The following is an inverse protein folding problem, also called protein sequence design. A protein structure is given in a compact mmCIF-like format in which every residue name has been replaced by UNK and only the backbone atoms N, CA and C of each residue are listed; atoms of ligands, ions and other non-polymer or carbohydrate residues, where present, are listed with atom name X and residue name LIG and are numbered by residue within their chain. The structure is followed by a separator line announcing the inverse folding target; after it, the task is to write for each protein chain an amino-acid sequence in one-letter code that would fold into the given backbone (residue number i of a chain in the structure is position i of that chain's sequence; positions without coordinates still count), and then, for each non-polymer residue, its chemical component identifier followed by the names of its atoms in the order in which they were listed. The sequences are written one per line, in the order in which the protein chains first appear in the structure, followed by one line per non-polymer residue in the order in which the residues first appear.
data_IF_443573038758
#
_entry.id   IF_443573038758
#
_cell.length_a   1.000
_cell.length_b   1.000
_cell.length_c   1.000
_cell.angle_alpha   90.00
_cell.angle_beta   90.00
_cell.angle_gamma   90.00
#
_symmetry.space_group_name_H-M   'P 1'
#
loop_
_entity.id
_entity.type
_entity.pdbx_description
1 polymer ?
#
# COMPACT_ATOMS: atom_id res chain seq x y z
N UNK A 1 -4.67 0.15 -8.32
CA UNK A 1 -5.43 0.76 -7.58
C UNK A 1 -6.15 0.57 -6.24
N UNK A 2 -5.57 0.89 -5.25
CA UNK A 2 -5.37 0.09 -3.77
C UNK A 2 -6.57 1.12 -3.13
N UNK A 3 -7.52 0.28 -2.74
CA UNK A 3 -8.75 0.53 -2.06
C UNK A 3 -8.19 0.65 -0.64
N UNK A 4 -8.05 1.97 -0.04
CA UNK A 4 -8.05 2.42 1.57
C UNK A 4 -9.41 2.54 2.09
N UNK A 5 -9.95 1.77 2.64
CA UNK A 5 -11.18 2.02 3.11
C UNK A 5 -11.02 3.15 4.18
N UNK A 6 -11.57 4.22 3.81
CA UNK A 6 -12.00 5.24 5.22
C UNK A 6 -12.62 4.61 5.88
N UNK A 7 -12.07 4.41 7.55
CA UNK A 7 -13.15 4.44 8.73
C UNK A 7 -13.14 6.09 8.87
N UNK A 8 -14.85 6.69 8.56
CA UNK A 8 -14.96 7.81 9.17
C UNK A 8 -15.24 7.60 11.08
N UNK A 9 -14.60 8.02 11.57
CA UNK A 9 -14.71 8.25 13.42
C UNK A 9 -15.60 9.41 13.21
N UNK A 10 -16.60 9.40 13.24
CA UNK A 10 -18.02 10.34 13.41
C UNK A 10 -17.65 10.79 15.25
N UNK A 11 -16.59 12.10 15.24
CA UNK A 11 -16.94 12.33 16.66
C UNK A 11 -18.09 12.84 17.09
N UNK A 12 -18.74 12.66 18.08
CA UNK A 12 -20.21 13.16 18.59
C UNK A 12 -20.11 14.73 19.10
N UNK A 13 -21.48 14.72 18.71
CA UNK A 13 -22.21 16.21 19.11
C UNK A 13 -22.00 16.17 20.75
N UNK A 14 -21.51 16.95 20.86
CA UNK A 14 -21.50 17.86 22.30
C UNK A 14 -22.86 19.45 22.13
N UNK A 15 -24.29 19.22 22.61
CA UNK A 15 -25.17 19.75 22.90
C UNK A 15 -25.18 20.08 24.26
N UNK A 16 -24.68 21.58 24.59
CA UNK A 16 -25.12 22.02 25.90
C UNK A 16 -26.44 23.15 25.73
N UNK A 17 -27.29 22.53 26.91
CA UNK A 17 -28.57 23.30 26.78
C UNK A 17 -28.07 24.30 27.49
N UNK A 18 -28.05 25.71 28.01
CA UNK A 18 -28.53 26.65 28.47
C UNK A 18 -29.81 27.20 28.62
N UNK A 19 -30.40 26.72 29.68
CA UNK A 19 -31.99 28.05 29.95
C UNK A 19 -32.10 29.06 30.15
N UNK A 20 -32.87 29.94 29.39
CA UNK A 20 -32.82 31.47 30.02
C UNK A 20 -33.85 31.60 31.10
N UNK A 21 -33.92 32.76 31.31
CA UNK A 21 -35.03 33.26 32.17
C UNK A 21 -34.64 34.79 32.44
N UNK A 22 -35.68 35.57 31.33
CA UNK A 22 -36.35 36.96 31.37
C UNK A 22 -35.52 37.93 32.62
N UNK A 23 -35.70 39.28 31.72
CA UNK A 23 -36.48 40.78 31.39
C UNK A 23 -36.12 41.60 32.82
N UNK A 24 -35.82 43.03 32.88
CA UNK A 24 -36.38 44.42 31.78
C UNK A 24 -35.13 45.18 31.79
N UNK A 25 -34.55 45.96 30.67
CA UNK A 25 -34.51 47.09 30.71
C UNK A 25 -33.98 47.87 29.39
N UNK A 26 -34.55 49.13 29.03
CA UNK A 26 -34.24 49.76 27.65
C UNK A 26 -32.91 50.56 27.38
N UNK A 27 -32.11 49.45 26.54
CA UNK A 27 -30.61 50.19 26.25
C UNK A 27 -30.70 49.27 24.77
N UNK A 28 -30.41 50.10 23.95
CA UNK A 28 -29.54 49.63 22.72
C UNK A 28 -29.14 48.75 22.98
N UNK A 29 -29.41 47.77 22.94
CA UNK A 29 -28.12 46.75 22.79
C UNK A 29 -27.23 46.70 21.32
N UNK A 30 -26.61 47.40 21.17
CA UNK A 30 -25.29 46.77 20.13
C UNK A 30 -25.29 45.55 20.35
N UNK A 31 -26.05 44.36 19.99
CA UNK A 31 -25.75 43.04 20.24
C UNK A 31 -24.46 42.41 19.89
N UNK A 32 -23.46 42.65 20.51
CA UNK A 32 -22.35 42.06 20.11
C UNK A 32 -21.88 41.38 18.85
N UNK A 33 -21.55 42.36 17.90
CA UNK A 33 -21.65 42.07 16.78
C UNK A 33 -20.68 41.13 16.49
N UNK A 34 -19.51 40.61 17.19
CA UNK A 34 -18.59 39.62 17.28
C UNK A 34 -19.55 38.04 17.63
N UNK A 35 -20.57 38.21 18.17
CA UNK A 35 -21.15 37.19 18.82
C UNK A 35 -22.50 36.66 17.79
N UNK A 36 -22.82 37.69 16.37
CA UNK A 36 -23.72 37.60 15.49
C UNK A 36 -23.05 36.81 14.25
N UNK A 37 -21.59 37.10 14.01
CA UNK A 37 -20.52 36.57 13.16
C UNK A 37 -20.42 35.29 13.65
N UNK A 38 -19.77 35.57 14.91
CA UNK A 38 -19.78 34.18 15.07
C UNK A 38 -21.07 32.61 14.96
N UNK A 39 -22.04 33.10 15.14
CA UNK A 39 -23.59 32.94 14.76
C UNK A 39 -23.27 32.35 13.52
N UNK A 40 -23.05 33.14 12.65
CA UNK A 40 -23.53 32.63 10.61
C UNK A 40 -22.57 32.03 10.57
N UNK A 41 -20.75 32.01 11.41
CA UNK A 41 -20.13 31.33 10.96
C UNK A 41 -20.11 29.95 11.45
N UNK A 42 -20.74 29.44 12.32
CA UNK A 42 -21.06 28.28 12.89
C UNK A 42 -22.19 27.79 11.88
N UNK A 43 -23.21 28.53 11.76
CA UNK A 43 -24.28 27.91 10.67
C UNK A 43 -23.95 27.32 9.38
N UNK A 44 -22.78 28.00 8.88
CA UNK A 44 -22.05 27.57 7.70
C UNK A 44 -21.48 26.41 7.80
N UNK A 45 -20.90 26.49 8.92
CA UNK A 45 -20.32 24.96 9.32
C UNK A 45 -21.03 23.97 9.75
N UNK A 46 -21.96 24.32 10.33
CA UNK A 46 -22.98 23.15 10.99
C UNK A 46 -23.61 22.84 9.11
N UNK A 47 -23.92 23.65 8.02
CA UNK A 47 -24.46 23.48 6.76
C UNK A 47 -22.82 22.72 6.06
N UNK A 48 -22.07 22.93 6.13
CA UNK A 48 -20.71 21.99 5.68
C UNK A 48 -20.51 21.00 6.39
N UNK A 49 -20.82 20.50 6.94
CA UNK A 49 -21.05 19.10 7.83
C UNK A 49 -21.98 18.02 7.56
N UNK A 50 -23.13 18.64 7.25
CA UNK A 50 -24.01 18.18 6.64
C UNK A 50 -24.35 17.82 5.55
N UNK A 51 -23.61 18.51 4.26
CA UNK A 51 -23.17 18.17 3.04
C UNK A 51 -22.22 17.34 3.07
N UNK A 52 -21.21 16.68 4.10
CA UNK A 52 -20.43 16.00 3.94
C UNK A 52 -21.14 14.71 3.98
N UNK A 53 -22.72 14.51 5.06
CA UNK A 53 -23.38 13.61 5.52
C UNK A 53 -23.92 13.25 4.00
N UNK A 54 -24.58 14.14 3.00
CA UNK A 54 -25.03 13.87 2.18
C UNK A 54 -24.14 13.75 0.78
N UNK A 55 -22.76 13.73 1.20
CA UNK A 55 -21.63 13.27 -0.04
C UNK A 55 -21.82 14.54 -0.64
N UNK A 56 -22.02 15.67 -0.60
CA UNK A 56 -22.04 16.84 -1.19
C UNK A 56 -20.76 17.41 -0.58
N UNK A 57 -19.48 16.77 -1.44
CA UNK A 57 -18.13 17.40 -0.91
C UNK A 57 -17.63 18.73 -1.35
N UNK A 58 -17.96 19.17 -2.59
CA UNK A 58 -17.77 20.31 -3.49
C UNK A 58 -18.94 21.73 -2.53
N UNK A 59 -19.81 21.30 -2.15
CA UNK A 59 -20.83 22.10 -1.33
C UNK A 59 -20.50 22.33 -0.21
N UNK A 60 -20.12 21.31 0.60
CA UNK A 60 -19.82 21.48 1.96
C UNK A 60 -18.14 22.06 1.89
N UNK A 61 -17.20 22.53 1.20
CA UNK A 61 -16.23 23.26 0.57
C UNK A 61 -16.53 24.47 0.78
N UNK A 62 -17.26 24.59 0.13
CA UNK A 62 -18.18 26.52 0.14
C UNK A 62 -18.97 26.95 0.83
N UNK A 63 -19.64 25.89 1.84
CA UNK A 63 -19.90 26.34 2.75
C UNK A 63 -18.32 26.94 4.12
N UNK A 64 -17.73 25.80 4.05
CA UNK A 64 -16.46 25.90 5.27
C UNK A 64 -16.09 27.37 4.39
N UNK A 65 -15.89 27.31 3.33
CA UNK A 65 -15.26 28.45 2.52
C UNK A 65 -16.19 30.33 3.13
N UNK A 66 -17.65 30.27 3.49
CA UNK A 66 -18.72 31.38 4.22
C UNK A 66 -17.90 31.44 5.71
N UNK A 67 -17.67 30.08 6.27
CA UNK A 67 -17.46 29.97 8.11
C UNK A 67 -16.38 30.92 8.09
N UNK A 68 -15.38 30.48 7.47
CA UNK A 68 -13.43 30.98 7.40
C UNK A 68 -13.97 32.36 7.07
N UNK A 69 -14.39 32.78 6.16
CA UNK A 69 -14.41 34.17 5.73
C UNK A 69 -15.18 34.97 6.96
N UNK A 70 -16.00 34.59 7.19
CA UNK A 70 -17.04 35.48 8.66
C UNK A 70 -15.98 34.83 9.60
N UNK A 71 -15.45 34.27 10.32
CA UNK A 71 -14.39 33.84 11.09
C UNK A 71 -13.24 33.04 10.78
N UNK A 72 -11.99 34.05 10.61
CA UNK A 72 -10.79 33.53 9.91
C UNK A 72 -10.35 32.85 11.42
N UNK A 73 -10.66 32.54 12.34
CA UNK A 73 -9.89 32.26 13.13
C UNK A 73 -10.41 30.43 13.85
N UNK A 74 -11.63 30.50 12.51
CA UNK A 74 -12.62 28.99 13.04
C UNK A 74 -11.58 27.66 12.52
N UNK A 75 -10.90 27.23 13.31
CA UNK A 75 -9.82 26.06 13.49
C UNK A 75 -10.86 25.04 13.01
N UNK A 76 -11.76 24.53 13.25
CA UNK A 76 -12.63 23.19 12.51
C UNK A 76 -13.10 23.61 11.22
N UNK A 77 -13.36 24.56 10.90
CA UNK A 77 -13.70 24.83 9.48
C UNK A 77 -12.68 24.53 8.52
N UNK A 78 -11.29 25.47 9.21
CA UNK A 78 -10.36 24.96 8.19
C UNK A 78 -9.69 23.16 8.25
N UNK A 79 -9.68 22.36 9.23
CA UNK A 79 -9.95 21.41 9.63
C UNK A 79 -10.67 20.16 8.55
N UNK A 80 -11.70 20.96 8.75
CA UNK A 80 -12.81 19.60 7.62
C UNK A 80 -12.80 20.30 6.44
N UNK A 81 -12.99 21.50 6.34
CA UNK A 81 -12.51 21.66 4.59
C UNK A 81 -11.17 21.43 4.06
N UNK A 82 -9.77 20.65 4.82
CA UNK A 82 -8.85 20.42 4.41
C UNK A 82 -9.10 18.79 4.46
N UNK A 83 -9.91 18.26 5.56
CA UNK A 83 -9.92 17.28 5.26
C UNK A 83 -10.69 16.31 4.34
N UNK A 84 -11.93 17.90 3.83
CA UNK A 84 -12.55 17.19 2.68
C UNK A 84 -11.87 17.20 1.59
N UNK A 85 -10.96 18.39 1.59
CA UNK A 85 -9.98 18.42 0.07
C UNK A 85 -9.14 17.14 -0.17
N UNK A 86 -8.53 16.56 1.19
CA UNK A 86 -7.83 15.55 1.25
C UNK A 86 -8.75 14.29 0.46
N UNK A 87 -9.82 14.55 0.68
CA UNK A 87 -10.91 12.81 0.48
C UNK A 87 -10.91 13.31 -1.44
N UNK A 88 -11.05 14.43 -1.95
CA UNK A 88 -11.34 14.94 -3.51
C UNK A 88 -9.80 15.38 -3.71
N UNK A 89 -8.88 14.47 -3.33
CA UNK A 89 -7.35 14.30 -3.53
C UNK A 89 -6.69 15.90 -3.95
N UNK A 90 -7.64 16.50 -3.66
CA UNK A 90 -7.10 17.74 -3.49
C UNK A 90 -5.66 18.36 -2.59
N UNK A 91 -4.65 17.85 -2.53
CA UNK A 91 -3.39 17.34 -1.35
C UNK A 91 -2.66 18.64 -1.49
N UNK A 92 -2.57 19.02 -2.42
CA UNK A 92 -1.80 20.76 -1.90
C UNK A 92 -2.75 21.78 -1.21
N UNK A 93 -4.23 21.74 -1.67
CA UNK A 93 -5.05 22.47 -1.06
C UNK A 93 -5.18 22.43 0.53
N UNK A 94 -5.44 21.05 0.80
CA UNK A 94 -5.69 20.32 2.19
C UNK A 94 -4.30 20.58 2.89
N UNK A 95 -3.09 20.90 2.56
CA UNK A 95 -1.93 21.30 3.13
C UNK A 95 -2.22 22.14 3.51
N UNK A 96 -2.58 23.66 2.53
CA UNK A 96 -2.95 25.17 3.11
C UNK A 96 -3.79 25.12 3.75
N UNK A 97 -4.83 24.20 4.17
CA UNK A 97 -6.02 24.06 5.02
C UNK A 97 -5.14 23.61 6.40
N UNK A 98 -4.73 22.98 6.39
CA UNK A 98 -3.74 21.89 7.79
C UNK A 98 -2.53 22.82 8.32
N UNK A 99 -2.06 23.45 7.47
CA UNK A 99 -1.48 24.35 7.98
C UNK A 99 -1.58 25.50 8.59
N UNK A 100 -2.98 25.97 8.20
CA UNK A 100 -3.78 26.85 9.18
C UNK A 100 -4.13 26.58 10.43
N UNK A 101 -4.67 24.91 10.56
CA UNK A 101 -5.02 24.47 11.62
C UNK A 101 -3.83 24.55 12.90
N UNK A 102 -2.88 24.46 12.59
CA UNK A 102 -1.09 23.86 13.17
C UNK A 102 -0.89 25.41 13.33
N UNK A 103 -1.06 26.01 12.82
CA UNK A 103 -0.72 27.94 13.28
C UNK A 103 -2.10 28.23 14.34
N UNK A 104 -2.98 27.73 14.25
CA UNK A 104 -4.24 28.17 15.55
C UNK A 104 -3.62 27.19 16.24
N UNK A 105 -3.43 26.00 16.50
CA UNK A 105 -3.49 24.91 17.37
C UNK A 105 -2.20 24.19 16.95
N UNK A 106 -1.23 24.57 17.77
CA UNK A 106 0.22 23.30 17.30
C UNK A 106 0.12 22.35 17.97
N UNK A 107 -0.83 21.70 18.78
CA UNK A 107 -0.86 20.27 19.48
C UNK A 107 -2.13 19.71 18.38
N UNK A 108 -2.47 19.99 17.42
CA UNK A 108 -3.64 19.14 16.36
C UNK A 108 -3.12 18.16 16.18
N UNK A 109 -3.34 16.63 17.02
CA UNK A 109 -2.85 15.97 16.37
C UNK A 109 -3.25 15.30 15.37
N UNK A 110 -4.54 15.59 14.69
CA UNK A 110 -5.38 15.20 13.41
C UNK A 110 -4.68 15.85 12.59
N UNK A 111 -4.18 17.38 13.27
CA UNK A 111 -3.92 18.00 11.79
C UNK A 111 -2.63 17.41 10.88
N UNK A 112 -1.65 17.51 12.34
CA UNK A 112 -0.16 16.90 11.66
C UNK A 112 -0.22 15.52 10.94
N UNK A 113 -1.44 14.76 11.35
CA UNK A 113 -1.40 13.32 11.09
C UNK A 113 -1.89 13.87 8.90
N UNK A 114 -2.83 14.26 8.95
CA UNK A 114 -3.54 14.48 7.71
C UNK A 114 -2.88 15.39 6.92
N UNK A 115 -1.81 16.31 7.39
CA UNK A 115 -1.21 17.18 6.45
C UNK A 115 0.36 15.73 6.15
N UNK A 116 0.68 14.71 6.83
CA UNK A 116 1.45 14.33 6.72
C UNK A 116 1.04 13.25 5.62
N UNK A 117 -0.12 12.37 5.99
CA UNK A 117 -1.08 12.25 4.78
C UNK A 117 -0.93 12.35 3.66
N UNK A 118 -1.34 13.83 3.77
CA UNK A 118 -0.87 14.78 1.98
C UNK A 118 -0.16 14.96 1.30
N UNK A 119 0.91 15.42 2.31
CA UNK A 119 2.83 14.56 1.70
C UNK A 119 2.93 13.63 1.42
N UNK A 120 2.64 12.57 2.13
CA UNK A 120 2.81 11.21 1.46
C UNK A 120 2.07 10.80 -0.16
N UNK A 121 1.33 11.41 -0.22
CA UNK A 121 0.19 11.08 -1.53
C UNK A 121 0.96 11.99 -2.61
N UNK A 122 1.45 13.01 -2.17
CA UNK A 122 2.63 13.76 -2.84
C UNK A 122 3.93 13.37 -3.22
N UNK A 123 4.20 12.47 -2.80
CA UNK A 123 5.70 12.03 -2.53
C UNK A 123 6.53 12.43 -1.75
N UNK A 124 6.00 13.62 -1.07
CA UNK A 124 6.98 14.31 -0.32
C UNK A 124 6.80 13.24 1.02
N UNK A 125 7.66 12.38 1.43
CA UNK A 125 8.38 11.49 2.32
C UNK A 125 9.02 12.28 3.70
N UNK A 126 9.67 13.27 3.38
CA UNK A 126 10.39 14.12 4.47
C UNK A 126 9.79 14.84 4.86
N UNK A 127 8.10 15.31 4.80
CA UNK A 127 7.43 16.24 5.33
C UNK A 127 6.54 15.58 6.16
N UNK A 128 6.17 14.50 4.99
CA UNK A 128 5.14 13.56 5.38
C UNK A 128 5.53 12.91 7.13
N UNK A 129 7.22 12.52 6.87
CA UNK A 129 7.86 11.39 8.24
C UNK A 129 7.41 12.79 9.48
N UNK A 130 8.20 14.42 9.04
CA UNK A 130 8.35 15.02 10.44
C UNK A 130 6.92 15.19 10.83
N UNK A 131 5.75 15.26 10.26
CA UNK A 131 4.64 15.52 10.47
C UNK A 131 3.87 14.02 11.24
N UNK A 132 4.30 13.08 11.09
CA UNK A 132 3.97 11.72 11.36
C UNK A 132 4.52 11.57 12.91
N UNK A 133 6.39 11.83 12.78
CA UNK A 133 6.94 12.33 14.12
C UNK A 133 5.97 12.83 15.19
N UNK A 134 5.60 14.29 14.95
CA UNK A 134 4.62 15.17 15.43
C UNK A 134 3.59 14.61 16.10
N UNK A 135 2.75 14.06 15.30
CA UNK A 135 1.24 13.65 16.01
C UNK A 135 1.83 12.74 16.71
N UNK A 136 2.84 11.38 16.84
CA UNK A 136 3.00 10.60 17.93
C UNK A 136 3.71 10.87 19.05
N UNK A 137 4.04 12.15 19.01
CA UNK A 137 4.30 13.42 20.30
C UNK A 137 3.51 13.61 21.09
N UNK A 138 2.32 14.02 20.00
CA UNK A 138 1.01 14.54 20.95
C UNK A 138 0.55 13.78 20.85
N UNK A 139 0.09 12.50 20.65
CA UNK A 139 -0.51 11.51 20.92
C UNK A 139 0.07 10.01 20.61
N UNK A 140 0.84 9.64 21.89
CA UNK A 140 1.16 8.08 21.41
C UNK A 140 0.69 7.16 21.38
N UNK A 141 -0.93 7.07 21.17
CA UNK A 141 -1.98 6.29 20.82
C UNK A 141 -2.33 6.11 19.43
N UNK A 142 -1.77 7.34 18.33
CA UNK A 142 -2.09 7.78 17.38
C UNK A 142 -1.34 6.81 16.21
N UNK A 143 -2.38 5.16 16.24
CA UNK A 143 -1.57 4.10 15.81
C UNK A 143 -1.67 4.34 14.34
N UNK A 144 -2.09 5.01 13.48
CA UNK A 144 -2.32 5.07 12.22
C UNK A 144 -0.89 5.73 11.76
N UNK A 145 -0.34 6.72 12.84
CA UNK A 145 0.83 8.06 12.76
C UNK A 145 2.16 6.84 12.63
N UNK A 146 1.94 5.79 13.41
CA UNK A 146 3.14 4.79 14.05
C UNK A 146 3.01 4.48 12.12
N UNK A 147 1.87 3.84 12.02
CA UNK A 147 1.75 2.90 10.67
C UNK A 147 2.16 3.42 9.58
N UNK A 148 1.96 4.69 9.34
CA UNK A 148 2.30 5.71 8.39
C UNK A 148 3.87 6.23 8.28
N UNK A 149 4.44 6.12 9.18
CA UNK A 149 5.91 6.33 9.77
C UNK A 149 6.85 4.77 9.27
N UNK A 150 6.12 3.44 9.54
CA UNK A 150 6.67 2.25 9.34
C UNK A 150 6.73 2.20 8.27
N UNK A 151 5.53 1.96 7.35
CA UNK A 151 5.64 2.37 5.68
C UNK A 151 6.91 3.14 5.18
N UNK A 152 6.65 4.23 5.56
CA UNK A 152 7.78 5.49 4.85
C UNK A 152 9.39 4.66 5.31
N UNK A 153 9.85 3.92 6.28
CA UNK A 153 10.89 3.51 6.71
C UNK A 153 10.89 1.92 6.47
N UNK A 154 10.04 1.48 5.62
CA UNK A 154 10.14 0.48 5.02
C UNK A 154 10.18 0.62 3.53
N UNK A 155 9.85 1.57 3.12
CA UNK A 155 10.31 2.34 1.47
C UNK A 155 11.90 2.63 1.54
N UNK A 156 12.17 3.36 2.07
CA UNK A 156 13.80 3.53 2.80
C UNK A 156 14.54 2.20 2.92
N UNK A 157 14.26 0.61 3.08
CA UNK A 157 14.66 -0.06 3.10
C UNK A 157 15.24 -0.26 4.59
N UNK A 158 14.57 0.57 5.91
CA UNK A 158 15.02 0.57 6.77
C UNK A 158 13.97 -0.59 7.59
N UNK A 159 14.11 -2.04 7.84
CA UNK A 159 13.30 -2.67 8.05
C UNK A 159 13.05 -2.89 9.46
N UNK A 160 14.32 -2.59 10.05
CA UNK A 160 14.10 -3.34 11.88
C UNK A 160 13.49 -2.13 12.39
N UNK A 161 13.98 -0.71 12.04
CA UNK A 161 12.94 0.78 12.33
C UNK A 161 11.42 0.38 12.28
N UNK A 162 11.07 0.14 10.77
CA UNK A 162 9.46 -0.02 10.37
C UNK A 162 9.14 -1.17 11.07
N UNK A 163 9.64 -2.49 11.66
CA UNK A 163 9.13 -3.24 12.29
C UNK A 163 8.83 -2.47 14.08
N UNK A 164 9.85 -1.53 14.27
CA UNK A 164 9.89 -0.81 15.47
C UNK A 164 8.11 -0.18 15.55
N UNK A 165 8.18 0.27 14.32
CA UNK A 165 7.19 1.55 14.31
C UNK A 165 5.78 0.96 14.14
N UNK A 166 5.69 -0.10 13.35
CA UNK A 166 4.39 -1.05 13.09
C UNK A 166 4.23 -2.00 14.34
N UNK A 167 4.87 -2.41 15.23
CA UNK A 167 4.99 -2.86 16.78
C UNK A 167 4.20 -1.62 17.45
N UNK A 168 4.56 -0.90 17.38
CA UNK A 168 3.72 0.76 18.17
C UNK A 168 2.21 0.96 17.90
N UNK A 169 2.31 0.90 15.96
CA UNK A 169 0.66 0.65 15.79
C UNK A 169 -0.22 -0.50 16.20
N UNK A 170 0.86 -1.60 16.28
CA UNK A 170 -0.12 -2.46 16.65
C UNK A 170 -0.53 -3.07 17.96
N UNK A 171 0.76 -2.33 18.54
CA UNK A 171 -0.30 -1.97 20.71
C UNK A 171 -1.09 -1.22 20.47
N UNK A 172 -1.00 -0.12 19.81
CA UNK A 172 -2.33 1.19 20.11
C UNK A 172 -3.56 1.04 19.12
N UNK A 173 -3.33 -0.35 18.22
CA UNK A 173 -4.43 -0.68 17.58
C UNK A 173 -4.33 -2.45 17.21
N UNK A 174 -4.82 -3.33 18.43
CA UNK A 174 -4.64 -4.68 18.42
C UNK A 174 -4.87 -5.34 16.95
N UNK A 175 -6.17 -4.88 16.49
CA UNK A 175 -7.26 -5.46 15.13
C UNK A 175 -6.16 -4.55 13.77
N UNK A 176 -5.44 -3.96 13.61
CA UNK A 176 -4.56 -3.72 12.73
C UNK A 176 -4.16 -4.63 11.63
N UNK A 177 -4.93 -4.74 10.66
CA UNK A 177 -4.57 -6.42 9.67
C UNK A 177 -3.53 -5.53 9.00
N UNK A 178 -3.51 -4.69 8.53
CA UNK A 178 -2.46 -4.03 7.65
C UNK A 178 -1.18 -4.01 8.08
N UNK A 179 -1.29 -3.07 9.62
CA UNK A 179 0.37 -3.41 10.26
C UNK A 179 1.13 -4.54 10.34
N UNK A 180 -0.04 -6.08 10.75
CA UNK A 180 0.98 -6.92 10.92
C UNK A 180 1.03 -7.50 9.63
N UNK A 181 0.13 -6.97 8.14
CA UNK A 181 0.47 -7.75 7.19
C UNK A 181 2.21 -7.14 6.77
N UNK A 182 2.11 -5.88 6.97
CA UNK A 182 3.69 -5.10 6.62
C UNK A 182 4.82 -5.30 7.39
N UNK A 183 4.83 -5.49 8.39
CA UNK A 183 5.84 -6.10 9.80
C UNK A 183 6.27 -7.37 9.38
N UNK A 184 4.79 -8.55 8.90
CA UNK A 184 5.49 -9.64 8.38
C UNK A 184 5.93 -9.44 6.90
N UNK A 185 5.87 -8.57 6.21
CA UNK A 185 6.90 -7.92 4.88
C UNK A 185 8.18 -7.41 5.43
N UNK A 186 8.57 -6.35 6.07
CA UNK A 186 9.46 -6.24 6.93
C UNK A 186 10.52 -6.97 7.50
N UNK A 187 9.85 -8.00 8.30
CA UNK A 187 10.51 -9.19 8.87
C UNK A 187 10.74 -10.52 7.58
N UNK A 188 10.01 -10.72 6.40
CA UNK A 188 10.70 -11.28 5.70
C UNK A 188 11.56 -11.06 4.78
N UNK A 189 11.99 -9.72 4.73
CA UNK A 189 12.69 -8.64 4.38
C UNK A 189 14.54 -8.92 4.93
N UNK A 190 14.11 -9.07 6.19
CA UNK A 190 14.90 -9.23 7.10
C UNK A 190 15.62 -11.09 7.35
N UNK A 191 14.79 -12.04 7.08
CA UNK A 191 14.83 -13.46 6.27
C UNK A 191 14.25 -13.89 7.56
N UNK A 192 13.49 -13.68 8.63
CA UNK A 192 12.40 -13.77 9.78
C UNK A 192 11.49 -14.47 8.76
N UNK A 193 11.43 -15.52 8.07
CA UNK A 193 10.47 -15.89 7.33
C UNK A 193 9.27 -16.82 8.42
N UNK A 194 9.46 -17.39 9.35
CA UNK A 194 8.58 -17.75 10.95
C UNK A 194 7.64 -16.56 11.15
N UNK A 195 8.55 -15.37 11.42
CA UNK A 195 8.08 -14.28 12.34
C UNK A 195 7.01 -13.87 11.08
N UNK A 196 7.39 -13.76 9.86
CA UNK A 196 6.51 -13.21 8.44
C UNK A 196 5.37 -14.12 8.56
N UNK A 197 5.36 -15.33 8.59
CA UNK A 197 4.17 -16.36 8.42
C UNK A 197 3.01 -16.21 9.64
N UNK A 198 3.64 -15.86 11.06
CA UNK A 198 2.73 -15.44 12.25
C UNK A 198 1.92 -14.28 11.98
N UNK A 199 2.73 -13.22 11.53
CA UNK A 199 2.04 -11.96 11.15
C UNK A 199 1.08 -12.04 10.25
N UNK A 200 1.53 -12.64 8.72
CA UNK A 200 0.45 -12.63 7.60
C UNK A 200 -0.71 -13.26 8.16
N UNK A 201 -0.90 -14.48 9.17
CA UNK A 201 -2.09 -15.47 9.49
C UNK A 201 -2.27 -14.82 10.81
N UNK A 202 -2.11 -13.85 10.89
CA UNK A 202 -2.75 -13.06 12.27
C UNK A 202 -3.65 -11.69 11.17
N UNK A 203 -3.12 -11.22 10.51
CA UNK A 203 -3.44 -10.50 9.69
C UNK A 203 -4.59 -10.69 8.74
N UNK A 204 -4.80 -12.22 8.13
CA UNK A 204 -6.16 -12.90 7.68
C UNK A 204 -6.78 -13.06 8.47
N UNK A 205 -6.64 -13.24 9.82
CA UNK A 205 -7.56 -13.62 11.04
C UNK A 205 -8.47 -12.36 11.78
N UNK A 206 -7.68 -11.21 11.17
CA UNK A 206 -8.23 -10.00 11.56
C UNK A 206 -9.40 -9.62 10.62
N UNK A 207 -8.82 -9.79 9.18
CA UNK A 207 -9.24 -9.45 8.17
C UNK A 207 -9.58 -10.53 6.84
N UNK A 208 -10.03 -11.43 6.66
CA UNK A 208 -9.40 -12.33 5.88
C UNK A 208 -10.21 -12.10 4.60
N UNK A 209 -10.36 -10.96 4.12
CA UNK A 209 -10.67 -10.51 2.41
C UNK A 209 -9.76 -10.39 2.07
N UNK A 210 -8.66 -9.59 2.79
CA UNK A 210 -7.04 -9.14 2.31
C UNK A 210 -6.61 -9.90 1.20
N UNK A 211 -6.77 -10.29 0.15
CA UNK A 211 -6.52 -10.70 -1.22
C UNK A 211 -4.66 -11.07 -1.25
N UNK A 212 -4.24 -9.59 -0.86
CA UNK A 212 -2.77 -9.29 -0.54
C UNK A 212 -2.02 -10.04 0.68
N UNK A 213 -2.48 -10.28 1.61
CA UNK A 213 -2.13 -10.93 2.66
C UNK A 213 -2.34 -12.21 2.63
N UNK A 214 -3.12 -12.53 1.81
CA UNK A 214 -3.08 -14.06 1.57
C UNK A 214 -2.46 -14.64 0.51
N UNK A 215 -1.38 -13.79 -0.93
CA UNK A 215 -0.62 -14.09 -1.25
C UNK A 215 0.76 -13.83 -0.44
N UNK A 216 0.92 -12.95 0.33
CA UNK A 216 1.71 -12.56 1.13
C UNK A 216 2.32 -13.92 1.93
N UNK A 217 1.38 -14.19 2.39
CA UNK A 217 1.55 -15.41 3.47
C UNK A 217 2.04 -16.75 2.30
N UNK A 218 1.35 -16.86 1.48
CA UNK A 218 1.72 -17.69 0.45
C UNK A 218 3.03 -17.41 -0.07
N UNK A 219 3.64 -16.43 -0.05
CA UNK A 219 5.10 -16.52 -0.62
C UNK A 219 6.02 -16.75 1.23
N UNK A 220 5.07 -16.56 1.97
CA UNK A 220 6.59 -16.96 3.40
C UNK A 220 6.48 -18.36 3.39
N UNK A 221 5.12 -19.19 3.33
CA UNK A 221 5.18 -20.48 2.95
C UNK A 221 6.24 -21.33 2.18
N UNK A 222 5.98 -20.70 0.98
CA UNK A 222 6.97 -21.12 -0.37
C UNK A 222 8.19 -20.93 0.23
N UNK A 223 8.83 -19.82 0.75
CA UNK A 223 10.38 -19.51 0.90
C UNK A 223 10.30 -20.62 2.44
N UNK A 224 9.63 -21.11 3.35
CA UNK A 224 9.82 -22.06 3.87
C UNK A 224 9.44 -23.45 3.69
N UNK A 225 9.51 -23.42 2.12
CA UNK A 225 9.25 -24.91 1.59
C UNK A 225 7.64 -25.31 1.81
N UNK A 226 6.79 -24.57 2.86
CA UNK A 226 5.90 -25.59 2.66
C UNK A 226 4.53 -25.33 1.39
N UNK A 227 5.17 -26.21 0.30
CA UNK A 227 4.49 -25.82 -0.79
C UNK A 227 3.00 -25.73 -0.70
N UNK A 228 2.34 -26.78 0.07
CA UNK A 228 1.37 -26.90 -0.16
C UNK A 228 0.24 -26.08 0.31
N UNK A 229 1.09 -25.28 1.81
CA UNK A 229 0.33 -24.54 2.13
C UNK A 229 0.67 -22.80 1.47
N UNK A 230 1.51 -22.54 0.84
CA UNK A 230 1.79 -21.88 -0.15
C UNK A 230 0.43 -21.52 -1.31
N UNK A 231 0.08 -23.26 -2.01
CA UNK A 231 -0.38 -23.13 -3.15
C UNK A 231 -2.01 -22.93 -2.55
N UNK A 232 -2.54 -23.41 -1.29
CA UNK A 232 -3.75 -22.87 -0.45
C UNK A 232 -3.76 -21.53 -0.20
N UNK A 233 -2.97 -20.81 0.14
CA UNK A 233 -3.27 -19.18 0.49
C UNK A 233 -3.26 -18.48 -0.61
N UNK A 234 -2.48 -18.95 -2.39
CA UNK A 234 -2.16 -18.45 -3.04
C UNK A 234 -3.92 -18.33 -3.94
N UNK A 235 -4.17 -19.69 -3.31
CA UNK A 235 -6.14 -20.06 -4.32
C UNK A 235 -6.86 -18.84 -3.52
N UNK A 236 -6.51 -19.11 -1.93
CA UNK A 236 -7.50 -18.21 -1.54
C UNK A 236 -7.68 -16.40 -1.90
N UNK A 237 -6.41 -16.07 -2.25
CA UNK A 237 -5.97 -14.73 -2.24
C UNK A 237 -6.20 -14.35 -4.33
N UNK A 238 -6.45 -15.54 -5.28
CA UNK A 238 -7.28 -15.80 -6.36
C UNK A 238 -8.44 -15.31 -6.41
N UNK A 239 -9.27 -16.41 -5.26
CA UNK A 239 -10.33 -15.90 -5.11
C UNK A 239 -11.10 -15.14 -4.50
N UNK A 240 -10.56 -13.94 -3.78
CA UNK A 240 -10.64 -12.95 -3.41
C UNK A 240 -10.50 -11.65 -4.23
N UNK A 241 -9.59 -11.68 -4.85
CA UNK A 241 -9.84 -10.95 -5.81
C UNK A 241 -9.25 -11.33 -7.52
N UNK A 242 -10.47 -10.59 -8.03
CA UNK A 242 -10.42 -11.32 -9.63
C UNK A 242 -9.42 -10.82 -10.48
N UNK A 243 -8.67 -11.18 -11.84
CA UNK A 243 -7.73 -10.98 -12.46
C UNK A 243 -6.38 -10.76 -11.57
N UNK A 244 -5.81 -11.50 -10.60
CA UNK A 244 -4.66 -11.35 -9.74
C UNK A 244 -3.71 -12.06 -10.40
N UNK A 245 -3.30 -11.81 -11.54
CA UNK A 245 -1.97 -12.21 -12.26
C UNK A 245 -0.81 -12.95 -11.59
N UNK A 246 -0.48 -11.75 -10.44
CA UNK A 246 0.63 -12.06 -9.64
C UNK A 246 0.49 -13.30 -9.11
N UNK A 247 -0.95 -13.27 -7.87
CA UNK A 247 -1.47 -14.85 -7.43
C UNK A 247 -1.31 -16.00 -8.21
N UNK A 248 -1.62 -15.88 -9.28
CA UNK A 248 -1.08 -17.19 -10.24
C UNK A 248 -0.26 -17.80 -10.67
N UNK A 249 1.10 -16.55 -11.12
CA UNK A 249 2.47 -16.81 -11.33
C UNK A 249 3.04 -17.19 -9.96
N UNK A 250 2.57 -16.89 -8.78
CA UNK A 250 3.17 -17.34 -7.54
C UNK A 250 2.34 -18.53 -7.10
N UNK A 251 1.68 -19.14 -7.85
CA UNK A 251 0.90 -20.15 -7.41
C UNK A 251 1.33 -21.29 -8.30
N UNK A 252 2.07 -20.99 -9.44
CA UNK A 252 2.39 -21.44 -10.47
C UNK A 252 4.14 -21.91 -9.97
N UNK A 253 4.44 -20.69 -9.09
CA UNK A 253 6.03 -20.72 -8.90
C UNK A 253 5.99 -21.62 -7.59
N UNK A 254 5.27 -21.99 -6.50
CA UNK A 254 4.75 -22.65 -5.92
C UNK A 254 4.80 -24.30 -6.25
N UNK A 255 3.85 -24.68 -7.23
CA UNK A 255 3.80 -26.20 -8.25
C UNK A 255 5.09 -26.42 -8.54
N UNK A 256 5.60 -25.44 -9.27
CA UNK A 256 7.35 -25.55 -10.08
C UNK A 256 8.11 -26.48 -9.00
N UNK A 257 8.32 -25.48 -7.78
CA UNK A 257 9.14 -26.34 -6.63
C UNK A 257 8.66 -27.34 -6.01
N UNK A 258 7.16 -27.68 -5.91
CA UNK A 258 6.71 -28.75 -5.56
C UNK A 258 7.04 -29.93 -6.72
N UNK A 259 7.36 -29.41 -7.86
CA UNK A 259 7.08 -30.51 -8.96
C UNK A 259 5.71 -30.98 -10.00
N UNK A 260 4.61 -30.02 -9.38
CA UNK A 260 3.71 -30.14 -10.39
C UNK A 260 3.93 -29.43 -11.56
N UNK A 261 4.97 -29.69 -12.27
CA UNK A 261 5.00 -28.74 -13.76
C UNK A 261 3.98 -28.37 -14.42
N UNK A 262 2.86 -29.80 -14.73
CA UNK A 262 1.80 -29.53 -15.86
C UNK A 262 0.84 -28.45 -15.22
N UNK A 263 0.44 -28.32 -13.16
CA UNK A 263 0.02 -27.28 -12.98
C UNK A 263 0.43 -25.98 -12.37
N UNK A 264 1.83 -26.08 -12.46
CA UNK A 264 2.66 -24.68 -12.82
C UNK A 264 2.45 -24.14 -13.93
N UNK A 265 2.38 -24.56 -15.82
CA UNK A 265 2.01 -24.25 -16.83
C UNK A 265 1.05 -23.67 -16.89
N UNK A 266 -0.33 -24.27 -16.00
CA UNK A 266 -1.65 -23.74 -16.26
C UNK A 266 -2.09 -22.55 -15.81
N UNK A 267 -1.17 -22.39 -14.48
CA UNK A 267 -0.85 -21.23 -13.45
C UNK A 267 0.19 -19.77 -13.97
N UNK A 268 0.65 -20.10 -15.11
CA UNK A 268 1.27 -19.39 -15.73
C UNK A 268 0.67 -18.87 -17.20
N UNK A 269 -0.10 -19.64 -17.65
CA UNK A 269 -1.02 -19.47 -18.61
C UNK A 269 -2.38 -18.24 -18.58
N UNK A 270 -2.85 -18.37 -16.95
CA UNK A 270 -3.92 -17.89 -16.60
C UNK A 270 -3.23 -16.67 -16.16
N UNK A 271 -1.85 -16.54 -15.78
CA UNK A 271 -1.18 -15.38 -15.53
C UNK A 271 -0.80 -14.82 -16.81
N UNK A 272 -0.77 -14.88 -17.46
CA UNK A 272 -0.15 -14.52 -19.36
C UNK A 272 -0.85 -13.98 -20.20
N UNK A 273 -2.36 -14.95 -19.86
CA UNK A 273 -4.04 -14.31 -20.16
C UNK A 273 -4.41 -13.07 -19.35
N UNK A 274 -4.47 -13.03 -18.41
CA UNK A 274 -4.65 -11.47 -17.58
C UNK A 274 -3.53 -10.59 -17.36
N UNK A 275 -2.41 -10.60 -17.89
CA UNK A 275 -0.58 -9.84 -18.25
C UNK A 275 -0.15 -10.19 -19.08
N UNK A 276 -0.54 -10.20 -20.53
CA UNK A 276 0.22 -10.80 -21.49
C UNK A 276 1.84 -9.75 -21.70
N UNK A 277 2.37 -8.87 -20.94
CA UNK A 277 3.25 -8.23 -20.77
C UNK A 277 4.27 -8.64 -19.39
N UNK A 278 3.63 -9.60 -19.00
CA UNK A 278 4.43 -10.01 -17.47
C UNK A 278 5.56 -10.89 -18.16
N UNK A 279 6.62 -9.94 -18.35
CA UNK A 279 7.94 -11.20 -18.44
C UNK A 279 8.15 -12.44 -18.16
N UNK A 280 8.13 -12.30 -16.93
CA UNK A 280 8.28 -13.32 -15.37
C UNK A 280 7.18 -14.64 -15.50
N UNK A 281 6.39 -14.26 -15.97
CA UNK A 281 5.53 -15.74 -16.15
C UNK A 281 5.63 -16.49 -17.60
N UNK A 282 6.25 -15.57 -18.75
CA UNK A 282 6.99 -16.57 -19.54
C UNK A 282 7.99 -17.59 -19.39
N UNK A 283 9.38 -16.46 -18.85
CA UNK A 283 10.06 -16.97 -17.94
C UNK A 283 10.12 -18.50 -17.31
N UNK A 284 8.75 -18.03 -16.41
CA UNK A 284 8.89 -19.25 -15.31
C UNK A 284 7.95 -20.54 -15.65
N UNK A 285 7.00 -20.39 -16.91
CA UNK A 285 6.54 -21.37 -18.06
C UNK A 285 7.88 -21.76 -18.48
N UNK A 286 8.67 -20.98 -19.34
CA UNK A 286 9.72 -21.82 -19.79
C UNK A 286 10.55 -23.06 -18.67
N UNK A 287 10.62 -22.58 -17.54
CA UNK A 287 11.13 -23.31 -16.45
C UNK A 287 10.14 -24.56 -16.32
N UNK A 288 8.98 -24.64 -16.47
CA UNK A 288 8.22 -26.08 -16.50
C UNK A 288 8.30 -26.54 -17.31
N UNK A 289 8.38 -25.85 -18.57
CA UNK A 289 8.73 -26.28 -19.99
C UNK A 289 9.73 -27.02 -19.76
N UNK A 290 10.64 -26.85 -19.85
CA UNK A 290 12.06 -27.41 -19.41
C UNK A 290 11.83 -28.66 -18.64
N UNK A 291 11.31 -28.43 -17.72
CA UNK A 291 11.59 -29.92 -16.47
C UNK A 291 10.09 -30.94 -17.26
N UNK A 292 9.69 -30.57 -18.38
CA UNK A 292 9.20 -31.41 -18.94
C UNK A 292 9.64 -32.05 -19.99
N UNK A 293 11.01 -31.64 -20.52
CA UNK A 293 11.84 -31.58 -21.77
C UNK A 293 11.39 -31.15 -22.88
N UNK A 294 10.26 -30.28 -22.81
CA UNK A 294 10.15 -29.06 -24.06
C UNK A 294 10.66 -28.04 -23.66
N UNK A 295 11.78 -28.34 -24.34
CA UNK A 295 13.44 -27.42 -24.84
C UNK A 295 12.06 -26.24 -26.08
N UNK A 296 11.88 -26.92 -26.95
CA UNK A 296 11.34 -25.76 -27.49
C UNK A 296 10.68 -24.86 -27.16
N UNK A 297 9.72 -25.33 -26.64
CA UNK A 297 8.65 -24.26 -25.76
C UNK A 297 9.08 -23.42 -24.80
N UNK A 298 9.65 -23.95 -24.25
CA UNK A 298 10.84 -23.42 -23.27
C UNK A 298 11.41 -22.52 -24.08
N UNK A 299 12.33 -22.63 -25.03
CA UNK A 299 12.96 -21.31 -25.67
C UNK A 299 11.87 -20.16 -26.35
N UNK A 300 10.87 -20.70 -26.83
CA UNK A 300 9.93 -19.84 -27.31
C UNK A 300 9.33 -19.06 -26.16
N UNK A 301 9.12 -19.44 -24.98
CA UNK A 301 8.66 -18.24 -23.54
C UNK A 301 9.91 -17.53 -23.86
N UNK A 302 10.97 -18.02 -22.85
CA UNK A 302 12.56 -17.10 -23.07
C UNK A 302 11.98 -15.63 -24.04
N UNK A 303 12.25 -16.33 -25.71
CA UNK A 303 12.79 -15.36 -26.29
C UNK A 303 11.69 -14.10 -25.74
N UNK A 304 9.74 -14.82 -25.64
CA UNK A 304 8.91 -13.86 -25.54
C UNK A 304 9.08 -12.91 -24.35
N UNK A 305 9.38 -13.55 -23.21
CA UNK A 305 10.46 -12.95 -22.10
C UNK A 305 11.39 -11.55 -21.93
N UNK A 306 12.27 -12.10 -23.62
CA UNK A 306 13.34 -11.13 -23.54
C UNK A 306 12.79 -10.09 -24.62
N UNK A 307 11.92 -10.60 -25.17
CA UNK A 307 10.99 -9.26 -26.37
C UNK A 307 10.49 -8.40 -25.51
N UNK A 308 9.79 -8.45 -24.21
CA UNK A 308 9.35 -7.83 -23.38
C UNK A 308 9.83 -6.80 -22.39
N UNK A 309 11.22 -7.79 -22.31
CA UNK A 309 12.68 -7.03 -20.87
C UNK A 309 13.45 -7.94 -22.15
N UNK A 310 14.60 -6.70 -22.35
CA UNK A 310 15.70 -7.38 -22.80
C UNK A 310 17.12 -7.18 -22.12
N UNK A 311 16.64 -6.86 -20.04
CA UNK A 311 17.64 -6.62 -19.44
C UNK A 311 17.38 -8.11 -18.38
N UNK A 312 15.94 -8.81 -19.06
CA UNK A 312 16.10 -9.51 -18.37
C UNK A 312 17.12 -10.99 -17.97
N UNK A 313 18.27 -10.89 -17.45
CA UNK A 313 19.28 -12.04 -17.95
C UNK A 313 18.80 -13.48 -17.75
N UNK A 314 17.73 -13.48 -16.71
CA UNK A 314 16.89 -14.87 -15.90
C UNK A 314 16.59 -15.70 -17.54
N UNK A 315 15.90 -15.07 -18.19
CA UNK A 315 15.48 -15.33 -19.67
C UNK A 315 16.63 -15.81 -20.40
N UNK A 316 17.62 -15.07 -20.19
CA UNK A 316 18.90 -15.39 -21.16
C UNK A 316 19.32 -16.32 -20.87
N UNK A 317 20.13 -16.71 -19.67
CA UNK A 317 20.56 -18.23 -19.13
C UNK A 317 19.00 -19.14 -18.91
N UNK A 318 18.04 -19.27 -18.84
CA UNK A 318 16.85 -20.19 -18.99
C UNK A 318 17.16 -20.70 -20.77
N UNK A 319 17.29 -19.57 -21.45
CA UNK A 319 17.34 -19.92 -22.96
C UNK A 319 18.33 -20.50 -23.08
N UNK A 320 19.47 -20.45 -23.05
CA UNK A 320 20.72 -21.09 -23.06
C UNK A 320 21.05 -22.53 -22.74
N UNK A 321 20.40 -22.37 -21.06
CA UNK A 321 20.00 -24.31 -20.48
C UNK A 321 19.46 -25.05 -21.77
N UNK A 322 17.85 -24.31 -21.80
CA UNK A 322 17.38 -25.13 -22.81
C UNK A 322 18.24 -25.09 -24.64
N UNK A 323 18.65 -24.23 -25.15
CA UNK A 323 19.42 -24.55 -26.33
C UNK A 323 20.59 -25.45 -26.49
N UNK A 324 21.53 -25.63 -24.74
CA UNK A 324 22.17 -26.66 -24.96
C UNK A 324 21.63 -28.17 -25.13
N UNK A 325 20.11 -28.27 -24.24
CA UNK A 325 19.25 -29.84 -24.51
C UNK A 325 18.96 -29.76 -26.02
N UNK A 326 19.05 -29.20 -26.52
CA UNK A 326 18.62 -28.76 -28.21
C UNK A 326 19.75 -29.19 -29.23
N UNK A 327 20.97 -28.84 -28.31
CA UNK A 327 22.26 -28.96 -29.28
C UNK A 327 22.86 -28.07 -30.14
N UNK A 328 22.25 -27.04 -29.44
CA UNK A 328 22.44 -25.72 -30.17
C UNK A 328 23.81 -24.77 -29.45
N UNK A 329 24.90 -25.28 -29.39
CA UNK A 329 26.04 -25.28 -28.33
C UNK A 329 26.39 -23.37 -28.77
N UNK A 330 26.55 -23.08 -29.90
CA UNK A 330 27.09 -21.39 -30.51
C UNK A 330 25.84 -20.59 -29.41
N UNK A 331 24.50 -21.11 -29.57
CA UNK A 331 23.54 -20.22 -29.34
C UNK A 331 23.44 -19.92 -27.69
N UNK A 332 23.53 -21.43 -27.21
CA UNK A 332 22.97 -21.32 -25.98
C UNK A 332 24.83 -20.45 -24.85
N UNK A 333 25.83 -20.10 -25.47
CA UNK A 333 26.91 -19.83 -24.91
C UNK A 333 26.74 -18.71 -25.15
N UNK A 334 26.19 -17.36 -26.80
CA UNK A 334 25.73 -16.62 -26.50
C UNK A 334 24.55 -15.54 -25.25
N UNK A 335 23.90 -16.68 -25.22
CA UNK A 335 22.68 -16.45 -23.58
C UNK A 335 23.41 -16.29 -22.82
N UNK A 336 24.46 -17.45 -22.41
CA UNK A 336 24.94 -17.36 -21.19
C UNK A 336 26.24 -16.55 -20.79
N UNK A 337 27.07 -15.65 -21.90
CA UNK A 337 27.46 -15.15 -22.36
C UNK A 337 26.87 -13.64 -21.71
N UNK A 338 25.59 -13.42 -22.19
CA UNK A 338 24.63 -12.08 -22.06
C UNK A 338 24.02 -12.17 -20.87
N UNK A 339 23.31 -13.10 -20.31
CA UNK A 339 23.11 -13.69 -19.01
C UNK A 339 24.82 -12.89 -17.71
N UNK A 340 25.74 -13.28 -18.05
CA UNK A 340 26.76 -12.96 -17.41
C UNK A 340 26.86 -11.15 -17.31
N UNK A 341 26.89 -10.61 -18.49
CA UNK A 341 26.91 -9.24 -18.80
C UNK A 341 25.97 -8.58 -17.88
N UNK A 342 24.93 -9.20 -17.83
CA UNK A 342 23.41 -8.59 -17.14
C UNK A 342 23.71 -9.01 -14.93
N UNK A 343 25.28 -9.43 -15.24
CA UNK A 343 25.50 -9.77 -13.88
C UNK A 343 25.20 -11.11 -12.89
N UNK A 344 24.50 -12.12 -13.78
CA UNK A 344 24.22 -13.51 -13.54
C UNK A 344 25.32 -14.65 -13.27
N UNK A 345 25.59 -14.46 -11.98
CA UNK A 345 27.15 -15.49 -11.90
C UNK A 345 26.69 -16.83 -12.40
N UNK A 346 25.37 -17.59 -12.37
CA UNK A 346 25.03 -19.17 -13.40
C UNK A 346 25.61 -18.51 -14.84
N UNK A 347 25.26 -17.23 -15.35
CA UNK A 347 25.71 -17.26 -17.03
C UNK A 347 27.13 -17.48 -17.06
N UNK A 348 28.17 -16.42 -16.08
CA UNK A 348 29.32 -16.27 -15.77
C UNK A 348 30.41 -17.99 -15.69
N UNK A 349 29.55 -18.61 -14.91
CA UNK A 349 29.60 -20.51 -15.18
C UNK A 349 29.93 -20.94 -15.97
N UNK A 350 28.24 -20.58 -16.44
CA UNK A 350 28.68 -21.48 -17.81
C UNK A 350 29.26 -21.36 -19.00
N UNK A 351 29.32 -19.92 -19.20
CA UNK A 351 30.05 -19.14 -19.80
C UNK A 351 31.77 -19.36 -20.05
N UNK A 352 31.51 -19.69 -18.88
CA UNK A 352 33.78 -20.44 -18.76
C UNK A 352 33.71 -21.49 -18.73
N UNK A 353 33.10 -22.49 -18.54
CA UNK A 353 33.17 -24.14 -18.42
C UNK A 353 32.51 -24.66 -19.72
N UNK A 354 31.49 -24.06 -20.33
CA UNK A 354 30.77 -24.48 -21.70
C UNK A 354 31.79 -24.04 -22.99
N UNK A 355 31.87 -22.62 -22.45
CA UNK A 355 32.30 -22.31 -24.32
C UNK A 355 33.35 -21.68 -24.30
N UNK A 356 34.26 -22.60 -25.19
CA UNK A 356 35.61 -22.16 -25.58
C UNK A 356 35.95 -21.07 -26.59
#
# INVERSE_FOLDING_TARGET
MRNTIFFLSLFGIFIIYNTSSTLLAQDVVVGDTSSIVEGKAQDFYNSGVQKIEAKNLNGAVEDFNQAIELLPSFEKAYFNRGSVKYQLKNYNEAIVDFNKVVELNPDSNNAHFLRGRSYYELGNTEAANKDFTRAVEIDAKNAEAYYYSGMLLFLEEKYKEAITQFDNAIRNKPDYAYAFNDRGSAKKKLDDIKGAIKDYEKAIIIDGKLSFAHNNLGSAYRANKEYELAIKSYSKAILLQDNYHIAYNNRGLAKLEKGDFKGAIKDFDECIMLNPKYAFAFNNRASAKYKLEDYKGAVEDCNKAISLDKEYGAAYLNRGIAYEMLRQEDKACEDWRKAAELGLKNGKNFAQQICN
#
